data_IF_525596374417
#
_entry.id   IF_525596374417
#
_cell.length_a   1.000
_cell.length_b   1.000
_cell.length_c   1.000
_cell.angle_alpha   90.00
_cell.angle_beta   90.00
_cell.angle_gamma   90.00
#
_symmetry.space_group_name_H-M   'P 1'
#
loop_
_entity.id
_entity.type
_entity.pdbx_description
1 polymer ?
#
# COMPACT_ATOMS: atom_id res chain seq x y z
N UNK A 1 6.32 19.53 -32.76
CA UNK A 1 5.35 18.57 -32.22
C UNK A 1 5.47 17.24 -32.03
N UNK A 2 5.59 17.02 -30.20
CA UNK A 2 5.59 15.91 -29.57
C UNK A 2 4.74 15.56 -29.02
N UNK A 3 3.14 15.44 -29.31
CA UNK A 3 2.66 15.07 -28.48
C UNK A 3 2.89 12.93 -28.04
N UNK A 4 4.03 13.09 -27.17
CA UNK A 4 3.85 11.79 -26.06
C UNK A 4 2.38 11.28 -26.08
N UNK A 5 1.68 10.59 -26.56
CA UNK A 5 0.66 9.83 -26.35
C UNK A 5 0.87 9.39 -25.62
N UNK A 6 0.03 9.85 -24.28
CA UNK A 6 -0.55 9.44 -22.71
C UNK A 6 -1.17 7.90 -22.92
N UNK A 7 -0.60 7.02 -22.50
CA UNK A 7 -1.20 5.75 -22.88
C UNK A 7 -2.12 5.84 -21.75
N UNK A 8 -3.92 5.58 -22.15
CA UNK A 8 -4.79 5.37 -21.23
C UNK A 8 -4.52 4.33 -20.62
N UNK A 9 -4.48 5.27 -19.13
CA UNK A 9 -4.67 3.47 -18.26
C UNK A 9 -5.99 2.91 -17.87
N UNK A 10 -6.39 1.85 -17.68
CA UNK A 10 -7.47 0.93 -17.19
C UNK A 10 -7.55 0.66 -16.25
N UNK A 11 -8.75 0.91 -15.76
CA UNK A 11 -9.52 0.22 -14.06
C UNK A 11 -10.04 -0.77 -14.92
N UNK A 12 -10.01 -1.72 -14.36
CA UNK A 12 -11.25 -3.31 -14.38
C UNK A 12 -11.55 -3.62 -13.16
N UNK A 13 -13.27 -2.74 -13.52
CA UNK A 13 -14.10 -2.89 -12.62
C UNK A 13 -14.85 -4.05 -12.49
N UNK A 14 -14.82 -4.98 -10.98
CA UNK A 14 -15.52 -6.41 -11.22
C UNK A 14 -16.50 -6.42 -10.03
N UNK A 15 -17.81 -6.05 -10.66
CA UNK A 15 -18.94 -6.23 -9.94
C UNK A 15 -19.44 -7.71 -9.94
N UNK A 16 -20.00 -8.50 -8.53
CA UNK A 16 -20.16 -9.58 -8.26
C UNK A 16 -21.60 -9.44 -8.26
N UNK A 17 -22.74 -10.26 -8.75
CA UNK A 17 -23.83 -9.93 -8.81
C UNK A 17 -24.43 -11.06 -7.71
N UNK A 18 -25.30 -10.02 -6.99
CA UNK A 18 -26.10 -10.52 -5.70
C UNK A 18 -27.49 -10.03 -5.91
N UNK A 19 -28.62 -10.74 -5.48
CA UNK A 19 -29.57 -10.30 -5.01
C UNK A 19 -30.08 -8.89 -4.21
N UNK A 20 -29.03 -9.47 -3.18
CA UNK A 20 -28.99 -8.57 -1.99
C UNK A 20 -28.20 -7.06 -1.68
N UNK A 21 -27.49 -6.71 -3.28
CA UNK A 21 -26.75 -5.71 -2.93
C UNK A 21 -26.81 -5.34 -4.97
N UNK A 22 -27.21 -3.55 -4.72
CA UNK A 22 -26.93 -2.84 -5.98
C UNK A 22 -25.32 -2.16 -6.32
N UNK A 23 -24.94 -2.62 -6.80
CA UNK A 23 -23.56 -2.65 -7.81
C UNK A 23 -23.18 -1.70 -8.88
N UNK A 24 -24.43 -1.19 -9.37
CA UNK A 24 -24.47 -0.56 -10.76
C UNK A 24 -24.48 0.84 -10.44
N UNK A 25 -24.80 1.38 -9.22
CA UNK A 25 -24.99 2.95 -8.74
C UNK A 25 -23.44 3.32 -8.73
N UNK A 26 -22.45 2.41 -8.00
CA UNK A 26 -20.84 2.74 -8.43
C UNK A 26 -20.36 2.49 -8.72
N UNK A 27 -20.80 1.55 -10.37
CA UNK A 27 -19.68 1.70 -11.22
C UNK A 27 -20.19 2.57 -12.50
N UNK A 28 -21.58 3.44 -12.26
CA UNK A 28 -22.17 4.21 -12.49
C UNK A 28 -21.19 5.60 -12.44
N UNK A 29 -21.05 5.95 -11.26
CA UNK A 29 -20.26 7.05 -10.64
C UNK A 29 -19.09 7.19 -11.04
N UNK A 30 -18.54 5.96 -10.93
CA UNK A 30 -17.01 5.93 -11.51
C UNK A 30 -16.76 5.85 -12.83
N UNK A 31 -17.84 5.55 -14.11
CA UNK A 31 -17.88 6.04 -15.02
C UNK A 31 -18.16 7.40 -15.58
N UNK A 32 -18.91 7.37 -15.03
CA UNK A 32 -19.47 9.57 -15.43
C UNK A 32 -18.41 10.64 -14.77
N UNK A 33 -17.62 10.46 -13.52
CA UNK A 33 -16.19 11.06 -13.25
C UNK A 33 -14.89 10.32 -14.99
N UNK A 34 -14.89 9.29 -15.10
CA UNK A 34 -14.21 9.01 -15.89
C UNK A 34 -14.29 9.31 -17.64
N UNK A 35 -15.59 9.72 -17.92
CA UNK A 35 -15.95 9.71 -19.12
C UNK A 35 -15.66 10.90 -19.29
N UNK A 36 -15.48 12.18 -18.38
CA UNK A 36 -14.88 13.81 -18.30
C UNK A 36 -13.79 14.02 -19.20
N UNK A 37 -14.48 14.74 -20.13
CA UNK A 37 -13.13 14.85 -21.22
C UNK A 37 -11.44 15.03 -21.06
N UNK A 38 -11.05 15.29 -19.65
CA UNK A 38 -9.55 15.32 -19.40
C UNK A 38 -9.21 14.06 -18.71
N UNK A 39 -10.20 13.09 -18.17
CA UNK A 39 -9.81 11.75 -17.80
C UNK A 39 -9.01 11.13 -18.51
N UNK A 40 -7.89 10.69 -17.85
CA UNK A 40 -7.12 9.70 -18.21
C UNK A 40 -7.21 8.39 -18.05
N UNK A 41 -7.99 8.06 -18.09
CA UNK A 41 -8.59 6.34 -17.51
C UNK A 41 -10.03 5.92 -18.26
N UNK A 42 -9.72 4.89 -18.47
CA UNK A 42 -10.88 4.10 -19.39
C UNK A 42 -11.28 2.56 -18.26
N UNK A 43 -12.25 2.68 -18.20
CA UNK A 43 -13.03 1.86 -17.56
C UNK A 43 -13.94 0.46 -18.33
N UNK A 44 -13.19 -0.53 -18.01
CA UNK A 44 -13.57 -2.11 -17.84
C UNK A 44 -14.39 -2.64 -17.16
N UNK A 45 -15.66 -2.44 -17.69
CA UNK A 45 -16.82 -2.97 -16.61
C UNK A 45 -16.86 -4.23 -16.87
N UNK A 46 -17.14 -5.30 -15.83
CA UNK A 46 -17.38 -6.52 -15.98
C UNK A 46 -18.89 -6.95 -14.78
N UNK A 47 -19.49 -7.29 -15.51
CA UNK A 47 -20.51 -8.10 -13.88
C UNK A 47 -20.13 -9.54 -14.16
N UNK A 48 -19.92 -10.61 -12.69
CA UNK A 48 -19.50 -11.97 -12.78
C UNK A 48 -20.45 -12.49 -12.35
N UNK A 49 -20.90 -13.66 -12.57
CA UNK A 49 -21.69 -14.37 -12.09
C UNK A 49 -21.23 -16.08 -11.20
N UNK A 50 -19.95 -15.80 -11.34
CA UNK A 50 -19.23 -17.66 -10.76
C UNK A 50 -17.98 -16.82 -10.32
N UNK A 51 -17.18 -17.78 -9.49
CA UNK A 51 -15.97 -17.46 -9.57
C UNK A 51 -14.65 -17.75 -10.90
N UNK A 52 -15.36 -18.29 -10.80
CA UNK A 52 -14.94 -18.42 -12.82
C UNK A 52 -14.38 -17.50 -13.30
N UNK A 53 -15.71 -16.56 -13.52
CA UNK A 53 -15.86 -14.96 -14.17
C UNK A 53 -14.44 -14.36 -13.47
N UNK A 54 -14.55 -14.21 -12.67
CA UNK A 54 -13.80 -13.37 -11.46
C UNK A 54 -12.20 -13.27 -12.09
N UNK A 55 -11.22 -14.65 -12.35
CA UNK A 55 -10.23 -14.84 -12.85
C UNK A 55 -10.40 -15.00 -14.23
N UNK A 56 -11.10 -15.46 -14.84
CA UNK A 56 -11.54 -14.75 -16.42
C UNK A 56 -11.42 -13.50 -16.28
N UNK A 57 -11.83 -12.58 -15.95
CA UNK A 57 -12.25 -10.71 -16.19
C UNK A 57 -11.04 -10.31 -15.84
N UNK A 58 -9.89 -10.61 -15.04
CA UNK A 58 -8.48 -10.65 -14.67
C UNK A 58 -7.66 -11.09 -15.68
N UNK A 59 -7.82 -11.98 -16.37
CA UNK A 59 -7.23 -12.27 -17.36
C UNK A 59 -7.12 -11.88 -18.67
N UNK A 60 -8.92 -11.56 -18.93
CA UNK A 60 -9.12 -10.93 -20.15
C UNK A 60 -8.54 -9.36 -19.95
N UNK A 61 -8.63 -8.71 -19.23
CA UNK A 61 -8.09 -7.56 -18.97
C UNK A 61 -6.75 -7.36 -19.60
N UNK A 62 -6.08 -8.76 -19.44
CA UNK A 62 -4.95 -8.57 -20.00
C UNK A 62 -3.34 -8.08 -18.92
N UNK A 63 -2.12 -7.55 -18.80
CA UNK A 63 -1.20 -7.31 -17.94
C UNK A 63 -1.31 -5.70 -18.13
N UNK A 64 -2.40 -4.97 -18.66
CA UNK A 64 -2.92 -3.79 -18.94
C UNK A 64 -4.08 -3.23 -17.87
N UNK A 65 -4.43 -3.55 -17.13
CA UNK A 65 -5.48 -2.88 -16.19
C UNK A 65 -3.95 -2.61 -14.75
N UNK A 66 -4.12 -0.96 -14.67
CA UNK A 66 -3.43 -0.22 -13.76
C UNK A 66 -3.97 -0.30 -12.10
N UNK A 67 -5.22 -0.63 -11.83
CA UNK A 67 -6.64 -0.07 -11.49
C UNK A 67 -7.41 -1.62 -11.46
N UNK A 68 -7.13 -2.19 -10.37
CA UNK A 68 -8.68 -3.58 -9.79
C UNK A 68 -9.23 -2.90 -8.64
N UNK A 69 -11.22 -3.05 -9.56
CA UNK A 69 -12.06 -2.33 -8.66
C UNK A 69 -12.64 -3.52 -8.43
N UNK A 70 -13.01 -4.24 -7.02
CA UNK A 70 -13.52 -5.45 -6.89
C UNK A 70 -14.80 -4.87 -5.69
N UNK A 71 -15.99 -4.89 -6.60
CA UNK A 71 -17.11 -4.79 -5.65
C UNK A 71 -18.63 -5.81 -5.21
N UNK A 72 -19.23 -5.94 -4.53
CA UNK A 72 -19.95 -6.84 -3.90
C UNK A 72 -20.64 -7.03 -2.85
N UNK A 73 -20.85 -8.34 -2.59
CA UNK A 73 -21.59 -8.81 -1.09
C UNK A 73 -20.58 -9.49 -0.29
N UNK A 74 -19.77 -8.82 0.64
CA UNK A 74 -18.77 -9.36 1.65
C UNK A 74 -19.36 -10.04 2.47
N UNK A 75 -18.95 -11.77 2.69
CA UNK A 75 -19.32 -12.35 3.40
C UNK A 75 -18.28 -12.47 4.64
N UNK A 76 -18.59 -12.89 6.30
CA UNK A 76 -17.15 -12.89 6.72
C UNK A 76 -16.11 -13.59 6.55
N UNK A 77 -14.52 -13.67 7.23
CA UNK A 77 -13.58 -13.98 6.74
C UNK A 77 -13.05 -13.55 5.45
N UNK A 78 -13.72 -11.98 4.45
CA UNK A 78 -12.85 -11.66 3.60
C UNK A 78 -13.34 -12.21 2.52
N UNK A 79 -14.63 -13.45 2.27
CA UNK A 79 -14.75 -13.90 1.33
C UNK A 79 -16.06 -12.57 0.84
N UNK A 80 -16.27 -12.88 -0.99
CA UNK A 80 -16.84 -12.30 -1.51
C UNK A 80 -18.10 -13.10 -2.12
N UNK A 81 -19.21 -12.88 -2.10
CA UNK A 81 -20.29 -13.58 -2.51
C UNK A 81 -20.67 -13.63 -3.60
N UNK A 82 -20.72 -14.70 -4.35
CA UNK A 82 -21.24 -14.86 -6.16
C UNK A 82 -21.97 -15.04 -6.02
N UNK A 83 -23.35 -15.34 -6.56
CA UNK A 83 -24.69 -15.49 -6.67
C UNK A 83 -24.63 -16.55 -8.26
N UNK A 84 -24.78 -17.77 -8.23
CA UNK A 84 -24.90 -18.64 -9.41
C UNK A 84 -26.80 -17.76 -9.68
N UNK A 85 -27.30 -18.59 -10.35
CA UNK A 85 -28.77 -18.27 -10.87
C UNK A 85 -29.92 -18.89 -9.68
N UNK A 86 -29.54 -19.16 -9.04
CA UNK A 86 -30.05 -20.17 -7.96
C UNK A 86 -29.21 -19.49 -6.52
N UNK A 87 -30.69 -18.47 -6.29
CA UNK A 87 -30.02 -18.15 -4.53
C UNK A 87 -29.68 -18.92 -3.10
N UNK A 88 -30.42 -19.74 -3.66
CA UNK A 88 -29.94 -21.20 -2.33
C UNK A 88 -28.27 -22.16 -2.92
N UNK A 89 -27.38 -21.58 -3.76
CA UNK A 89 -26.20 -21.84 -4.25
C UNK A 89 -25.27 -20.68 -4.20
N UNK A 90 -25.40 -20.26 -3.00
CA UNK A 90 -24.46 -18.87 -3.18
C UNK A 90 -22.63 -19.51 -3.30
N UNK A 91 -22.17 -19.19 -4.01
CA UNK A 91 -20.63 -19.19 -4.64
C UNK A 91 -19.67 -18.75 -3.81
N UNK A 92 -18.69 -19.28 -2.79
CA UNK A 92 -18.06 -17.80 -2.09
C UNK A 92 -16.85 -17.79 -2.51
N UNK A 93 -15.97 -16.27 -3.16
CA UNK A 93 -14.70 -16.66 -3.19
C UNK A 93 -13.73 -16.18 -1.88
N UNK A 94 -13.06 -17.29 -1.92
CA UNK A 94 -12.22 -17.36 -0.88
C UNK A 94 -10.55 -16.57 -0.83
N UNK A 95 -10.66 -15.65 -0.02
CA UNK A 95 -9.40 -14.99 -0.15
C UNK A 95 -7.75 -14.95 -0.36
N UNK A 96 -7.75 -16.06 -0.33
CA UNK A 96 -6.37 -16.84 -0.88
C UNK A 96 -6.56 -17.21 -2.35
N UNK A 97 -7.91 -17.85 -2.99
CA UNK A 97 -7.96 -18.05 -4.48
C UNK A 97 -7.87 -16.61 -5.08
N UNK A 98 -8.83 -15.67 -4.17
CA UNK A 98 -8.45 -14.00 -4.88
C UNK A 98 -7.26 -13.52 -5.10
N UNK A 99 -6.33 -13.99 -3.81
CA UNK A 99 -4.78 -13.44 -3.90
C UNK A 99 -4.22 -14.32 -5.14
N UNK A 100 -4.32 -15.12 -5.45
CA UNK A 100 -3.75 -15.81 -6.27
C UNK A 100 -3.91 -15.44 -7.58
N UNK A 101 -5.54 -15.40 -7.96
CA UNK A 101 -5.49 -14.60 -9.40
C UNK A 101 -5.48 -13.39 -9.52
N UNK A 102 -5.02 -11.90 -8.61
CA UNK A 102 -4.75 -10.87 -8.55
C UNK A 102 -3.01 -11.14 -8.67
N UNK A 103 -2.40 -12.34 -8.21
CA UNK A 103 -0.89 -12.53 -8.44
C UNK A 103 -0.75 -12.62 -10.32
N UNK A 104 -1.43 -13.26 -11.01
CA UNK A 104 -1.75 -13.75 -11.86
C UNK A 104 -2.01 -12.58 -12.78
N UNK A 105 -2.23 -11.33 -12.32
CA UNK A 105 -2.18 -10.14 -13.53
C UNK A 105 -0.74 -9.58 -13.56
N UNK A 106 -1.25 -8.52 -14.30
CA UNK A 106 0.19 -7.50 -14.67
C UNK A 106 0.69 -6.92 -13.70
N UNK A 107 1.47 -5.67 -13.79
CA UNK A 107 1.79 -4.39 -12.70
C UNK A 107 0.70 -3.94 -12.70
N UNK A 108 -0.19 -3.65 -10.85
CA UNK A 108 -1.44 -3.03 -10.35
C UNK A 108 -1.18 -2.25 -9.82
N UNK A 109 -1.08 -1.33 -10.28
CA UNK A 109 -0.57 0.39 -9.26
C UNK A 109 -1.58 0.45 -7.66
N UNK A 110 -2.83 0.02 -7.91
CA UNK A 110 -4.17 -0.52 -7.16
C UNK A 110 -5.11 -1.64 -7.02
N UNK A 111 -5.42 -2.46 -6.29
CA UNK A 111 -6.45 -3.35 -5.70
C UNK A 111 -7.37 -2.58 -4.74
N UNK A 112 -8.82 -2.69 -4.99
CA UNK A 112 -9.64 -1.91 -4.29
C UNK A 112 -10.98 -3.08 -4.19
N UNK A 113 -10.72 -3.61 -3.11
CA UNK A 113 -11.83 -4.45 -2.28
C UNK A 113 -13.23 -3.60 -1.61
N UNK A 114 -13.68 -2.97 -2.81
CA UNK A 114 -15.12 -2.31 -2.14
C UNK A 114 -16.44 -3.37 -1.63
N UNK A 115 -16.02 -3.80 -0.59
CA UNK A 115 -16.76 -4.92 -0.32
C UNK A 115 -16.41 -5.41 1.50
N UNK A 116 -17.94 -5.62 2.23
CA UNK A 116 -17.91 -5.48 3.78
C UNK A 116 -17.10 -7.06 3.75
N UNK A 117 -16.31 -6.16 5.15
CA UNK A 117 -14.97 -7.16 5.97
C UNK A 117 -13.77 -7.84 4.45
N UNK A 118 -13.55 -6.87 3.83
CA UNK A 118 -12.21 -7.31 2.72
C UNK A 118 -10.84 -7.36 2.97
N UNK A 119 -10.67 -6.52 4.33
CA UNK A 119 -9.49 -6.53 5.12
C UNK A 119 -9.15 -8.24 5.05
N UNK A 120 -9.50 -9.38 5.23
CA UNK A 120 -8.69 -10.82 5.35
C UNK A 120 -8.47 -10.70 3.89
N UNK A 121 -8.49 -10.40 2.46
CA UNK A 121 -8.99 -10.48 1.76
C UNK A 121 -7.49 -9.72 0.57
N UNK A 122 -7.86 -8.48 1.00
CA UNK A 122 -6.21 -7.55 1.43
C UNK A 122 -4.95 -7.61 1.62
N UNK A 123 -5.35 -8.25 2.80
CA UNK A 123 -4.13 -8.67 3.55
C UNK A 123 -3.67 -10.08 2.63
N UNK A 124 -4.41 -10.82 2.26
CA UNK A 124 -3.53 -12.24 1.49
C UNK A 124 -3.13 -11.34 0.17
N UNK A 125 -3.58 -10.67 -0.33
CA UNK A 125 -3.15 -9.44 -1.52
C UNK A 125 -1.95 -9.20 -1.22
N UNK A 126 -1.97 -8.02 -0.32
CA UNK A 126 -0.94 -7.22 0.50
C UNK A 126 0.28 -8.38 0.46
N UNK A 127 0.28 -9.40 0.96
CA UNK A 127 1.38 -10.34 1.07
C UNK A 127 1.83 -11.14 -0.36
N UNK A 128 0.97 -11.63 -0.78
CA UNK A 128 1.21 -12.57 -1.64
C UNK A 128 1.21 -12.43 -3.59
N UNK A 129 0.66 -10.95 -3.51
CA UNK A 129 0.78 -10.48 -5.01
C UNK A 129 1.53 -9.64 -5.07
N UNK A 130 3.09 -9.66 -5.41
CA UNK A 130 4.10 -8.89 -5.57
C UNK A 130 4.04 -7.74 -6.62
N UNK A 131 3.37 -7.86 -7.74
CA UNK A 131 2.93 -6.83 -8.24
C UNK A 131 2.10 -5.85 -8.65
N UNK A 132 1.67 -5.53 -7.41
CA UNK A 132 0.31 -4.89 -6.45
C UNK A 132 1.14 -3.97 -5.78
N UNK A 133 1.36 -2.53 -5.74
CA UNK A 133 1.80 -1.43 -5.36
C UNK A 133 0.80 -0.97 -4.26
N UNK A 134 -0.69 -0.98 -4.47
CA UNK A 134 -1.74 -0.72 -2.91
C UNK A 134 -2.37 -1.58 -3.02
N UNK A 135 -3.25 -1.74 -2.00
CA UNK A 135 -4.47 -2.83 -1.75
C UNK A 135 -5.42 -2.01 -0.54
N UNK A 136 -6.42 -1.86 -1.16
CA UNK A 136 -7.52 -1.08 -0.48
C UNK A 136 -8.38 -2.28 -0.14
N UNK A 137 -9.14 -2.29 1.47
CA UNK A 137 -9.89 -3.30 1.81
C UNK A 137 -10.70 -2.07 2.71
N UNK A 138 -11.91 -3.03 3.27
CA UNK A 138 -12.92 -2.82 4.71
C UNK A 138 -12.63 -3.22 5.68
N UNK A 139 -12.41 -2.97 7.04
CA UNK A 139 -12.00 -3.64 7.76
C UNK A 139 -13.68 -4.09 8.95
N UNK A 140 -15.02 -3.33 8.39
CA UNK A 140 -16.27 -3.94 8.31
C UNK A 140 -17.01 -3.85 7.83
N UNK A 141 -18.20 -4.14 7.95
CA UNK A 141 -19.35 -3.83 7.24
C UNK A 141 -19.74 -1.77 6.51
N UNK A 142 -20.18 -2.77 5.37
CA UNK A 142 -20.02 -0.80 4.90
C UNK A 142 -21.46 -0.90 4.47
N UNK A 143 -22.38 0.14 4.49
CA UNK A 143 -23.62 0.47 3.25
C UNK A 143 -23.32 1.29 1.96
N UNK A 144 -24.21 0.57 1.05
CA UNK A 144 -24.10 1.16 -0.42
C UNK A 144 -23.77 2.73 -0.30
N UNK A 145 -24.68 3.53 0.06
CA UNK A 145 -24.41 4.78 -0.14
C UNK A 145 -22.69 5.25 0.20
N UNK A 146 -22.46 4.99 1.30
CA UNK A 146 -20.98 4.47 1.98
C UNK A 146 -19.91 4.65 0.91
N UNK A 147 -20.35 3.59 0.21
CA UNK A 147 -19.34 2.82 -0.57
C UNK A 147 -19.44 3.61 -1.63
N UNK A 148 -20.67 3.98 -2.36
CA UNK A 148 -20.72 4.53 -3.62
C UNK A 148 -19.76 6.36 -3.71
N UNK A 149 -19.84 6.97 -2.22
CA UNK A 149 -19.19 8.19 -1.50
C UNK A 149 -17.10 7.58 -1.69
N UNK A 150 -17.02 6.99 -1.12
CA UNK A 150 -16.00 6.24 -1.33
C UNK A 150 -15.08 6.08 -2.95
N UNK A 151 -15.88 5.50 -3.24
CA UNK A 151 -16.01 5.28 -5.07
C UNK A 151 -15.57 6.64 -5.66
N UNK A 152 -16.49 7.24 -5.58
CA UNK A 152 -16.91 8.85 -6.12
C UNK A 152 -15.43 10.17 -5.97
N UNK A 153 -15.45 9.46 -4.60
CA UNK A 153 -14.62 10.81 -3.77
C UNK A 153 -13.26 10.31 -4.33
N UNK A 154 -12.97 8.83 -4.28
CA UNK A 154 -11.34 8.04 -4.92
C UNK A 154 -10.85 8.61 -5.84
N UNK A 155 -11.72 8.39 -7.00
CA UNK A 155 -11.76 8.15 -8.85
C UNK A 155 -11.53 10.02 -8.76
N UNK A 156 -12.37 11.18 -8.42
CA UNK A 156 -12.82 12.52 -8.64
C UNK A 156 -10.83 13.11 -8.06
N UNK A 157 -10.61 12.18 -7.49
CA UNK A 157 -8.80 12.80 -6.93
C UNK A 157 -8.02 12.34 -8.35
N UNK A 158 -8.58 10.99 -8.61
CA UNK A 158 -7.33 10.36 -9.85
C UNK A 158 -8.22 11.13 -11.47
N UNK A 159 -9.08 11.38 -11.35
CA UNK A 159 -9.09 11.16 -13.00
C UNK A 159 -7.99 11.68 -14.04
N UNK A 160 -7.58 13.25 -13.50
CA UNK A 160 -6.66 14.24 -14.58
C UNK A 160 -5.72 13.76 -13.86
N UNK A 161 -4.87 13.00 -12.76
CA UNK A 161 -3.40 13.25 -12.20
C UNK A 161 -3.03 12.12 -12.77
N UNK A 162 -1.39 12.16 -13.10
CA UNK A 162 -0.97 10.83 -13.11
C UNK A 162 -0.85 9.87 -11.96
N UNK A 163 -0.65 8.61 -12.11
CA UNK A 163 -1.18 7.17 -11.60
C UNK A 163 -0.08 7.05 -10.79
N UNK A 164 0.20 7.15 -9.98
CA UNK A 164 1.78 7.26 -8.78
C UNK A 164 1.15 6.52 -7.28
N UNK A 165 1.82 6.21 -6.67
CA UNK A 165 1.31 6.00 -4.75
C UNK A 165 0.88 6.91 -4.37
N UNK A 166 1.91 8.44 -4.29
CA UNK A 166 1.06 9.37 -3.89
C UNK A 166 0.14 9.88 -4.17
N UNK A 167 -0.57 9.91 -5.62
CA UNK A 167 -2.01 10.41 -5.57
C UNK A 167 -2.83 9.19 -5.06
N UNK A 168 -2.30 7.81 -5.52
CA UNK A 168 -3.46 7.34 -5.05
C UNK A 168 -3.80 6.92 -3.66
N UNK A 169 -2.90 7.30 -2.87
CA UNK A 169 -2.83 7.31 -1.51
C UNK A 169 -3.80 8.68 -1.01
N UNK A 170 -3.27 10.20 -1.58
CA UNK A 170 -4.34 11.29 -1.52
C UNK A 170 -5.40 10.39 -1.94
N UNK A 171 -5.96 9.91 -3.01
CA UNK A 171 -7.34 9.46 -3.17
C UNK A 171 -7.78 8.64 -2.72
N UNK A 172 -7.16 7.78 -1.61
CA UNK A 172 -7.57 6.65 -0.06
C UNK A 172 -8.31 7.67 0.49
N UNK A 173 -7.12 8.58 1.10
CA UNK A 173 -7.99 9.97 2.19
C UNK A 173 -8.99 10.57 1.79
N UNK A 174 -9.13 10.82 0.42
CA UNK A 174 -10.19 11.58 0.17
C UNK A 174 -11.92 10.63 0.15
N UNK A 175 -11.04 9.18 -0.50
CA UNK A 175 -12.50 8.44 -0.78
C UNK A 175 -12.77 8.45 1.14
N UNK A 176 -11.81 7.86 1.96
CA UNK A 176 -11.88 7.64 3.30
C UNK A 176 -12.62 8.30 3.89
N UNK A 177 -12.64 9.74 3.86
CA UNK A 177 -13.09 10.87 4.45
C UNK A 177 -14.41 11.18 4.08
N UNK A 178 -14.50 10.95 2.53
CA UNK A 178 -16.29 10.99 1.99
C UNK A 178 -17.07 10.10 2.55
N UNK A 179 -16.80 9.07 2.21
CA UNK A 179 -17.39 7.60 3.16
C UNK A 179 -17.39 8.13 4.72
N UNK A 180 -16.75 8.04 5.22
CA UNK A 180 -16.83 8.76 7.16
C UNK A 180 -17.85 9.90 7.49
N UNK A 181 -18.64 10.78 6.43
CA UNK A 181 -19.44 11.62 6.29
C UNK A 181 -20.87 10.81 6.58
N UNK A 182 -21.17 9.79 6.17
CA UNK A 182 -21.94 9.04 6.17
C UNK A 182 -22.31 8.17 7.53
N UNK A 183 -21.27 7.12 7.32
CA UNK A 183 -20.84 6.21 7.99
C UNK A 183 -19.84 6.89 9.52
N UNK A 184 -19.73 7.04 10.14
CA UNK A 184 -19.25 7.85 11.30
C UNK A 184 -17.72 7.41 11.72
N UNK A 185 -17.79 6.66 11.04
CA UNK A 185 -16.33 5.26 11.33
C UNK A 185 -15.36 5.29 9.82
N UNK A 186 -14.08 4.93 10.11
CA UNK A 186 -13.27 5.01 9.24
C UNK A 186 -13.34 3.52 8.86
N UNK A 187 -13.82 2.57 8.07
CA UNK A 187 -14.47 1.79 7.86
C UNK A 187 -12.93 0.95 6.88
N UNK A 188 -12.77 2.20 5.65
CA UNK A 188 -11.95 2.05 4.88
C UNK A 188 -10.21 1.61 5.43
N UNK A 189 -9.14 0.28 4.84
CA UNK A 189 -8.10 0.51 4.89
C UNK A 189 -7.10 0.48 4.22
N UNK A 190 -6.20 1.71 4.44
CA UNK A 190 -5.20 0.90 3.40
C UNK A 190 -4.11 -0.01 3.96
N UNK A 191 -3.89 -1.26 3.13
CA UNK A 191 -2.75 -2.57 3.52
C UNK A 191 -1.18 -1.77 3.58
N UNK A 192 -0.62 -1.51 4.67
CA UNK A 192 0.88 -0.97 4.33
C UNK A 192 1.84 -2.03 3.55
N UNK A 193 2.68 -1.27 3.06
CA UNK A 193 3.87 -2.30 2.33
C UNK A 193 4.78 -2.94 3.47
N UNK A 194 5.10 -4.33 3.31
CA UNK A 194 5.50 -5.51 3.88
C UNK A 194 7.24 -4.78 3.57
N UNK A 195 8.31 -4.19 3.96
CA UNK A 195 9.95 -4.06 3.14
C UNK A 195 10.60 -5.14 3.76
N UNK A 196 11.65 -5.11 3.34
CA UNK A 196 12.85 -5.48 4.03
C UNK A 196 13.91 -4.02 3.23
N UNK A 197 14.53 -3.77 4.30
CA UNK A 197 15.67 -2.44 4.30
C UNK A 197 17.12 -3.39 4.46
N UNK A 198 18.37 -2.84 2.77
CA UNK A 198 19.12 -3.38 3.00
C UNK A 198 20.51 -2.15 2.64
N UNK A 199 21.33 -2.08 3.55
CA UNK A 199 22.27 -1.12 3.44
C UNK A 199 22.76 -1.26 2.75
N UNK A 200 23.61 -0.69 1.56
CA UNK A 200 24.79 -0.80 0.54
C UNK A 200 26.03 -0.46 0.74
N UNK A 201 26.62 -0.38 2.02
CA UNK A 201 28.13 -0.08 2.75
C UNK A 201 28.82 -1.20 2.47
N UNK A 202 30.20 -1.14 2.44
CA UNK A 202 31.27 -1.49 2.04
C UNK A 202 32.24 -3.26 2.57
N UNK A 203 31.64 -3.39 3.36
CA UNK A 203 31.41 -4.58 4.52
C UNK A 203 30.46 -5.62 3.85
N UNK A 204 30.45 -7.10 3.63
CA UNK A 204 30.07 -8.15 3.01
C UNK A 204 29.20 -9.05 4.89
N UNK A 205 27.99 -9.30 5.28
CA UNK A 205 27.40 -9.64 6.12
C UNK A 205 26.29 -8.93 7.02
N UNK A 206 26.43 -8.39 8.00
CA UNK A 206 25.41 -7.98 7.99
C UNK A 206 24.71 -6.46 7.59
N UNK A 207 23.83 -6.63 7.25
CA UNK A 207 23.32 -5.62 6.09
C UNK A 207 21.85 -5.23 6.17
N UNK A 208 20.69 -5.96 6.95
CA UNK A 208 19.26 -5.51 6.94
C UNK A 208 19.05 -5.13 8.05
N UNK A 209 18.33 -3.30 7.97
CA UNK A 209 17.62 -3.07 9.12
C UNK A 209 16.96 -3.81 9.92
N UNK A 210 17.40 -3.70 11.05
CA UNK A 210 16.86 -4.78 12.10
C UNK A 210 15.60 -4.11 13.50
N UNK A 211 15.49 -4.00 13.59
CA UNK A 211 14.88 -3.23 15.01
C UNK A 211 14.25 -4.63 15.96
N UNK A 212 15.24 -4.42 17.26
CA UNK A 212 15.11 -5.42 17.96
C UNK A 212 14.29 -4.88 19.20
N UNK A 213 12.70 -5.44 19.27
CA UNK A 213 11.44 -4.51 20.06
C UNK A 213 11.74 -4.88 20.73
N UNK A 214 12.38 -5.89 21.58
CA UNK A 214 12.14 -6.09 23.34
C UNK A 214 13.14 -4.68 23.68
N UNK A 215 14.45 -4.42 23.35
CA UNK A 215 15.61 -3.39 23.43
C UNK A 215 15.05 -2.31 23.11
N UNK A 216 14.28 -1.80 22.15
CA UNK A 216 14.10 -0.79 21.61
C UNK A 216 15.04 -0.26 20.94
N UNK A 217 15.87 -1.29 20.36
CA UNK A 217 17.42 -1.04 19.66
C UNK A 217 17.42 -1.26 18.00
N UNK A 218 17.82 -0.56 17.39
CA UNK A 218 18.23 -1.08 16.11
C UNK A 218 19.61 -1.12 15.60
N UNK A 219 20.17 -2.17 14.63
CA UNK A 219 20.94 -2.64 14.15
C UNK A 219 21.18 -3.51 12.88
N UNK A 220 22.52 -3.98 11.83
CA UNK A 220 22.30 -4.18 10.98
C UNK A 220 22.20 -6.20 11.35
N UNK A 221 21.48 -6.83 10.62
CA UNK A 221 21.14 -7.94 10.90
C UNK A 221 21.39 -8.86 9.08
N UNK A 222 22.35 -9.89 9.23
CA UNK A 222 22.81 -10.29 8.44
C UNK A 222 22.01 -11.61 7.22
N UNK A 223 20.15 -11.38 7.47
CA UNK A 223 19.46 -12.32 6.71
C UNK A 223 17.91 -11.98 7.46
N UNK A 224 17.27 -12.01 6.13
CA UNK A 224 15.99 -11.72 6.54
C UNK A 224 14.67 -12.54 6.77
N UNK A 225 15.65 -13.78 7.95
CA UNK A 225 15.14 -15.13 7.83
C UNK A 225 14.17 -15.20 9.10
N UNK A 226 13.59 -16.40 9.14
CA UNK A 226 12.79 -16.07 10.48
C UNK A 226 13.28 -15.42 11.72
N UNK A 227 14.42 -16.01 11.98
CA UNK A 227 14.64 -15.42 13.59
C UNK A 227 15.33 -14.18 13.52
N UNK A 228 15.44 -13.73 12.64
CA UNK A 228 15.44 -11.64 12.22
C UNK A 228 14.08 -11.00 11.97
N UNK A 229 13.17 -11.53 12.77
CA UNK A 229 11.79 -11.22 11.88
C UNK A 229 11.68 -9.67 12.64
N UNK A 230 12.60 -9.15 12.76
CA UNK A 230 12.80 -7.43 13.24
C UNK A 230 13.49 -6.74 11.93
N UNK A 231 13.77 -7.63 10.68
CA UNK A 231 14.39 -6.76 9.69
C UNK A 231 13.15 -6.44 8.65
N UNK A 232 11.80 -7.32 9.12
CA UNK A 232 10.08 -6.49 8.24
C UNK A 232 9.79 -5.42 8.81
N UNK A 233 9.50 -4.49 8.29
CA UNK A 233 9.23 -3.37 8.28
C UNK A 233 7.95 -3.04 7.35
N UNK A 234 7.10 -3.23 8.21
CA UNK A 234 5.51 -2.31 7.23
C UNK A 234 5.93 -0.91 7.54
N UNK A 235 5.91 -0.53 6.12
CA UNK A 235 6.01 1.07 5.86
C UNK A 235 4.77 2.02 5.12
N UNK A 236 4.09 2.52 5.95
CA UNK A 236 3.00 3.52 5.56
C UNK A 236 3.46 4.79 5.18
N UNK A 237 3.13 5.14 3.63
CA UNK A 237 3.24 6.15 3.33
C UNK A 237 2.67 7.60 3.69
N UNK A 238 3.14 8.80 4.74
CA UNK A 238 2.60 10.10 5.16
C UNK A 238 2.00 10.93 3.97
N UNK A 239 0.79 11.33 3.62
CA UNK A 239 0.75 12.60 3.06
C UNK A 239 1.67 13.61 3.24
N UNK A 240 2.14 14.05 2.19
CA UNK A 240 3.22 15.11 2.37
C UNK A 240 2.76 16.21 1.22
N UNK A 241 3.48 17.64 1.54
CA UNK A 241 3.11 18.50 0.34
C UNK A 241 4.43 18.48 -0.69
N UNK A 242 4.02 17.74 -1.84
CA UNK A 242 4.73 18.25 -2.98
C UNK A 242 5.40 16.27 -3.43
N UNK A 243 6.37 16.36 -4.69
CA UNK A 243 6.36 15.04 -5.28
C UNK A 243 7.32 14.19 -3.77
N UNK A 244 8.07 14.14 -2.84
CA UNK A 244 8.62 13.66 -2.00
C UNK A 244 7.69 12.84 -1.17
N UNK A 245 7.95 10.97 -1.49
CA UNK A 245 7.68 10.18 -0.50
C UNK A 245 8.33 9.90 1.40
N UNK A 246 7.05 10.48 1.76
CA UNK A 246 7.12 10.47 3.52
C UNK A 246 7.05 9.53 4.25
N UNK A 247 7.22 8.50 4.86
CA UNK A 247 7.22 6.85 5.00
C UNK A 247 7.29 7.23 7.16
N UNK A 248 6.04 6.13 7.97
CA UNK A 248 6.81 5.74 8.88
C UNK A 248 7.16 4.29 8.82
N UNK A 249 7.98 3.48 9.66
CA UNK A 249 8.43 2.44 9.56
C UNK A 249 8.66 1.24 10.89
N UNK A 250 7.47 0.79 10.30
CA UNK A 250 6.89 -0.22 12.35
C UNK A 250 7.75 -1.12 11.80
N UNK A 251 8.57 -1.86 12.39
CA UNK A 251 9.04 -3.11 12.81
C UNK A 251 7.91 -4.78 13.07
N UNK A 252 7.76 -5.48 12.34
CA UNK A 252 7.21 -6.36 12.35
C UNK A 252 7.80 -7.77 13.53
N UNK A 253 9.04 -7.24 14.09
CA UNK A 253 9.49 -8.41 15.18
C UNK A 253 8.53 -9.34 16.10
N UNK A 254 8.45 -10.47 16.40
CA UNK A 254 7.67 -11.50 16.81
C UNK A 254 7.65 -11.02 18.13
N UNK A 255 8.35 -10.12 18.81
CA UNK A 255 8.53 -10.37 20.33
C UNK A 255 7.61 -8.63 20.69
N UNK A 256 6.75 -8.67 21.32
CA UNK A 256 5.91 -7.19 22.03
C UNK A 256 6.84 -6.44 22.31
N UNK A 257 6.58 -4.97 22.10
CA UNK A 257 7.49 -3.93 22.62
C UNK A 257 7.45 -2.76 21.68
N UNK A 258 8.76 -1.93 21.49
CA UNK A 258 9.09 -1.20 20.87
C UNK A 258 8.67 -1.33 19.26
N UNK A 259 8.03 -0.70 18.41
CA UNK A 259 7.76 -0.84 16.84
C UNK A 259 8.21 0.00 16.14
N UNK A 260 8.18 1.49 16.43
CA UNK A 260 8.14 2.30 15.68
C UNK A 260 9.92 2.98 15.07
N UNK A 261 10.54 2.92 13.71
CA UNK A 261 11.85 3.31 13.68
C UNK A 261 11.98 5.38 13.96
N UNK A 262 12.61 5.21 15.21
CA UNK A 262 12.81 6.46 15.41
C UNK A 262 14.62 7.24 15.07
N UNK A 263 14.71 8.39 14.55
CA UNK A 263 15.73 9.13 14.03
C UNK A 263 15.88 10.17 15.18
N UNK A 264 16.81 9.86 16.18
CA UNK A 264 17.42 11.16 17.44
C UNK A 264 18.04 12.21 16.58
N UNK A 265 18.12 13.18 16.29
CA UNK A 265 18.61 14.08 15.46
C UNK A 265 19.50 14.99 16.04
N UNK A 266 19.29 15.11 17.35
CA UNK A 266 20.41 15.80 18.42
C UNK A 266 21.56 14.89 18.67
N UNK A 267 21.47 13.75 18.47
CA UNK A 267 22.06 12.48 19.31
C UNK A 267 23.03 11.73 17.99
N UNK A 268 22.20 11.89 16.89
CA UNK A 268 22.67 11.08 15.95
C UNK A 268 22.87 9.73 16.47
N UNK A 269 21.71 9.76 16.75
CA UNK A 269 21.52 8.17 16.78
C UNK A 269 19.94 7.58 16.77
N UNK A 270 19.90 6.17 15.98
CA UNK A 270 18.51 5.44 15.60
C UNK A 270 17.84 4.51 16.96
N UNK A 271 16.82 4.37 17.24
CA UNK A 271 16.04 3.67 18.28
C UNK A 271 14.45 3.24 17.56
N UNK A 272 13.82 2.57 18.35
CA UNK A 272 12.77 2.21 18.20
C UNK A 272 12.02 2.87 19.34
N UNK A 273 10.64 3.43 19.01
CA UNK A 273 9.71 4.36 20.22
C UNK A 273 8.56 3.40 19.98
N UNK A 274 7.19 3.57 21.05
CA UNK A 274 6.48 2.25 21.05
C UNK A 274 5.41 2.68 20.04
N UNK A 275 5.13 4.29 20.02
CA UNK A 275 3.80 4.79 19.16
C UNK A 275 4.66 5.75 18.44
N UNK A 276 3.89 6.01 17.38
CA UNK A 276 4.00 8.21 16.54
C UNK A 276 3.02 8.60 17.19
N UNK A 277 3.31 9.91 17.36
CA UNK A 277 2.65 11.01 17.62
C UNK A 277 3.13 12.53 17.14
N UNK A 278 2.75 13.26 16.78
CA UNK A 278 2.74 14.60 15.77
C UNK A 278 4.01 15.21 16.26
N UNK A 279 4.52 15.02 17.93
CA UNK A 279 5.39 15.37 17.98
C UNK A 279 6.43 14.27 18.03
N UNK A 280 6.61 13.34 18.28
CA UNK A 280 7.51 12.25 17.49
C UNK A 280 7.96 12.40 15.54
N UNK A 281 8.16 14.12 15.87
CA UNK A 281 9.01 13.99 14.27
C UNK A 281 10.31 13.31 13.52
N UNK A 282 10.94 12.87 14.63
CA UNK A 282 12.23 11.60 14.20
C UNK A 282 11.34 9.93 13.87
N UNK A 283 10.21 9.86 13.88
CA UNK A 283 9.48 8.94 13.33
C UNK A 283 9.10 9.19 11.94
N UNK A 284 9.43 10.05 11.06
CA UNK A 284 9.00 10.20 9.52
C UNK A 284 10.02 10.69 8.98
N UNK A 285 9.91 9.79 7.77
CA UNK A 285 11.79 9.35 7.05
C UNK A 285 10.85 10.11 5.50
N UNK A 286 11.95 10.68 4.96
CA UNK A 286 11.35 11.58 3.83
C UNK A 286 12.60 9.86 2.68
N UNK A 287 11.96 9.92 1.65
CA UNK A 287 12.75 8.43 0.98
C UNK A 287 13.29 9.59 -0.16
N UNK A 288 14.50 9.50 -0.61
CA UNK A 288 15.22 10.38 -1.76
C UNK A 288 15.96 9.37 -2.60
N UNK A 289 15.54 9.55 -3.74
CA UNK A 289 16.96 8.73 -4.83
C UNK A 289 17.90 9.03 -4.22
N UNK A 290 19.31 8.43 -4.76
CA UNK A 290 20.29 8.40 -4.67
C UNK A 290 21.17 8.07 -6.26
N UNK A 291 21.79 9.80 -6.39
CA UNK A 291 23.05 9.23 -7.39
C UNK A 291 22.53 8.76 -9.07
N UNK A 292 21.03 8.92 -9.52
CA UNK A 292 20.82 8.61 -10.74
C UNK A 292 21.16 7.02 -11.17
N UNK A 293 20.40 6.62 -9.88
CA UNK A 293 19.93 4.94 -9.82
C UNK A 293 18.66 5.29 -8.84
N UNK A 294 17.28 5.18 -9.54
CA UNK A 294 15.93 4.83 -8.96
C UNK A 294 15.81 3.82 -8.25
N UNK A 295 16.64 2.51 -7.94
CA UNK A 295 16.82 1.65 -6.98
C UNK A 295 17.04 1.72 -5.96
N UNK A 296 17.99 3.01 -5.75
CA UNK A 296 19.09 3.21 -4.65
C UNK A 296 18.22 4.65 -3.88
N UNK A 297 18.02 4.12 -2.68
CA UNK A 297 17.64 5.37 -2.05
C UNK A 297 18.25 6.07 -0.26
N UNK A 298 18.01 7.20 -0.19
CA UNK A 298 18.68 7.65 1.02
C UNK A 298 17.66 8.33 1.97
N UNK A 299 17.40 7.77 3.31
CA UNK A 299 16.47 7.74 4.09
C UNK A 299 16.90 9.01 5.05
N UNK A 300 15.84 9.93 4.92
CA UNK A 300 16.06 11.49 5.46
C UNK A 300 15.15 11.67 6.59
N UNK A 301 15.39 11.68 8.33
CA UNK A 301 14.77 11.59 8.84
C UNK A 301 14.46 13.30 9.00
N UNK A 302 13.02 13.20 9.62
CA UNK A 302 12.44 14.58 9.45
C UNK A 302 12.62 15.41 10.60
N UNK A 303 13.50 14.78 11.89
CA UNK A 303 13.27 15.24 13.15
C UNK A 303 13.59 16.79 13.31
N UNK A 304 12.72 17.56 14.09
CA UNK A 304 12.95 19.05 14.59
C UNK A 304 14.59 19.34 14.52
N UNK A 305 15.53 18.65 15.13
CA UNK A 305 16.63 19.64 15.76
C UNK A 305 17.92 19.72 14.68
N UNK A 306 18.37 20.59 13.80
CA UNK A 306 19.46 20.35 12.64
C UNK A 306 20.98 19.46 13.34
N UNK A 307 20.84 19.12 11.89
CA UNK A 307 22.29 18.48 12.43
C UNK A 307 22.39 17.20 11.93
N UNK A 308 22.24 15.40 12.75
CA UNK A 308 22.47 14.93 11.92
C UNK A 308 20.91 14.43 11.22
N UNK A 309 20.68 13.49 9.58
CA UNK A 309 19.44 13.49 8.99
C UNK A 309 19.67 12.61 8.62
N UNK A 310 20.31 11.59 8.06
CA UNK A 310 20.36 10.47 7.13
C UNK A 310 20.71 9.26 7.92
N UNK A 311 19.89 8.35 7.12
CA UNK A 311 20.39 6.79 8.39
C UNK A 311 21.25 6.09 7.69
N UNK A 312 22.27 5.85 8.55
CA UNK A 312 23.87 5.16 8.49
C UNK A 312 24.12 4.01 9.04
N UNK A 313 24.05 3.25 7.93
CA UNK A 313 24.04 1.44 8.45
C UNK A 313 26.05 1.16 8.09
N UNK A 314 25.97 0.88 9.74
CA UNK A 314 27.46 0.93 9.65
C UNK A 314 27.81 -0.51 9.84
N UNK A 315 28.35 -1.00 8.47
CA UNK A 315 28.08 -2.59 7.99
C UNK A 315 29.49 -2.96 8.70
N UNK A 316 30.27 -2.40 8.80
CA UNK A 316 31.52 -3.08 10.11
C UNK A 316 31.92 -3.59 10.97
N UNK A 317 30.78 -2.61 12.20
CA UNK A 317 30.36 -2.60 13.84
C UNK A 317 28.28 -3.47 13.41
N UNK A 318 27.90 -3.62 12.55
CA UNK A 318 26.16 -3.69 12.39
C UNK A 318 25.83 -3.06 13.09
N UNK A 319 25.81 -1.87 12.97
CA UNK A 319 25.64 -0.75 14.23
C UNK A 319 24.66 0.44 13.03
N UNK A 320 23.79 0.83 13.34
CA UNK A 320 22.80 1.87 12.59
C UNK A 320 22.90 3.24 13.68
N UNK A 321 23.15 4.82 12.99
CA UNK A 321 22.86 5.74 13.39
C UNK A 321 22.41 6.59 12.29
N UNK A 322 22.89 7.87 12.26
CA UNK A 322 22.33 9.22 11.71
C UNK A 322 23.72 9.48 11.57
N UNK A 323 23.80 10.23 10.31
CA UNK A 323 24.30 11.38 9.62
C UNK A 323 24.42 12.68 9.14
N UNK A 324 25.67 13.56 9.13
CA UNK A 324 24.71 15.05 8.84
C UNK A 324 24.26 15.12 7.07
N UNK A 325 25.73 13.99 6.30
CA UNK A 325 25.77 14.33 4.72
C UNK A 325 25.39 12.76 4.18
N UNK A 326 24.20 12.61 2.95
CA UNK A 326 23.93 10.92 2.36
C UNK A 326 25.40 10.99 0.82
N UNK A 327 26.76 11.20 1.74
CA UNK A 327 27.96 10.92 0.63
C UNK A 327 28.36 9.97 0.62
N UNK A 328 28.13 8.98 1.30
CA UNK A 328 28.63 7.44 1.46
C UNK A 328 27.93 6.64 1.47
N UNK A 329 28.44 5.56 1.04
CA UNK A 329 27.51 4.07 0.39
C UNK A 329 27.31 3.44 2.23
N UNK A 330 27.46 3.81 3.39
CA UNK A 330 26.59 3.56 3.85
C UNK A 330 25.07 4.51 4.64
N UNK A 331 24.91 5.49 3.67
CA UNK A 331 23.64 5.90 3.61
C UNK A 331 23.29 5.72 2.32
N UNK A 332 23.24 4.67 1.70
CA UNK A 332 22.58 4.20 0.23
C UNK A 332 21.82 2.82 0.66
N UNK A 333 20.83 3.01 0.71
CA UNK A 333 19.80 1.56 0.87
C UNK A 333 18.90 1.46 -0.56
N UNK A 334 19.23 -0.02 -0.34
CA UNK A 334 17.87 -0.95 -1.32
C UNK A 334 15.96 -1.11 -0.39
N UNK A 335 15.20 -0.93 -0.79
CA UNK A 335 13.78 -1.19 -0.02
C UNK A 335 13.24 -1.90 -0.78
N UNK A 336 12.82 -3.24 -0.26
CA UNK A 336 12.71 -4.54 -1.67
C UNK A 336 11.41 -4.88 -0.52
N UNK A 337 10.21 -5.07 -1.33
CA UNK A 337 9.15 -5.89 -1.11
C UNK A 337 9.19 -7.02 -0.58
N UNK A 338 8.47 -7.87 0.24
CA UNK A 338 9.19 -9.04 0.97
C UNK A 338 7.57 -10.06 1.25
#
# INVERSE_FOLDING_TARGET
MNQLTSTIKKILYIGTRSPDINIDDEVKAIQYIMDAENSKFFVDNRTVDSTGDVDRAIQRAGNSAQIIHISGHGTGGGKIKIVEKDPKIAEELEPRTLAEYIKNAGDVDCVILNFCYSKEAANFIAKNAKNVKRVIGINDDIDSPSAVEFSTAFYRELCDKPLNSSVVDKAFLEGRAAASQINRDHKYIRLPKVVSISCLGDVNGSRFLNGRTREGTVALAPSIEARFSGTRWEMDEIPSNGDSTVVTLKCLGDVDGYRFLDGRTREGTVALVMDIEDWLTGTKWQILPSNGDSTVVTLKCLGDVDGYRFLDGRTREGTVGLMEKADGLNAQWRIDDI
#
